data_IF_719050028682
#
_entry.id   IF_719050028682
#
_cell.length_a   1.000
_cell.length_b   1.000
_cell.length_c   1.000
_cell.angle_alpha   90.00
_cell.angle_beta   90.00
_cell.angle_gamma   90.00
#
_symmetry.space_group_name_H-M   'P 1'
#
loop_
_entity.id
_entity.type
_entity.pdbx_description
1 polymer ?
#
# COMPACT_ATOMS: atom_id res chain seq x y z
N UNK A 1 -17.64 -7.45 -14.69
CA UNK A 1 -16.51 -7.48 -13.98
C UNK A 1 -15.93 -8.19 -13.70
N UNK A 2 -14.31 -8.20 -13.83
CA UNK A 2 -13.49 -8.92 -13.90
C UNK A 2 -13.21 -9.73 -12.19
N UNK A 3 -13.09 -10.91 -12.24
CA UNK A 3 -12.65 -11.61 -10.59
C UNK A 3 -11.37 -10.94 -9.96
N UNK A 4 -11.53 -10.16 -9.55
CA UNK A 4 -10.47 -9.12 -8.36
C UNK A 4 -9.75 -10.52 -7.42
N UNK A 5 -8.26 -10.56 -7.36
CA UNK A 5 -7.53 -11.48 -6.30
C UNK A 5 -7.41 -10.49 -5.07
N UNK A 6 -7.66 -9.04 -5.48
CA UNK A 6 -6.96 -8.07 -3.68
C UNK A 6 -8.18 -8.61 -2.98
N UNK A 7 -7.60 -8.03 -1.21
CA UNK A 7 -8.41 -8.46 -0.29
C UNK A 7 -9.16 -7.19 -0.49
N UNK A 8 -10.47 -6.97 0.51
CA UNK A 8 -11.14 -5.65 0.54
C UNK A 8 -10.24 -4.56 1.31
N UNK A 9 -8.96 -4.97 1.74
CA UNK A 9 -8.02 -4.14 2.78
C UNK A 9 -7.17 -3.15 1.79
N UNK A 10 -6.87 -4.03 0.63
CA UNK A 10 -5.84 -4.04 0.26
C UNK A 10 -6.52 -3.11 -1.25
N UNK A 11 -8.16 -3.15 -1.12
CA UNK A 11 -8.80 -1.98 -2.40
C UNK A 11 -8.56 -0.38 -1.37
N UNK A 12 -9.26 -1.14 0.01
CA UNK A 12 -9.24 0.30 1.06
C UNK A 12 -8.12 1.18 0.58
N UNK A 13 -6.98 0.54 0.79
CA UNK A 13 -5.94 1.24 0.88
C UNK A 13 -5.30 1.78 -0.37
N UNK A 14 -5.85 1.10 -1.50
CA UNK A 14 -5.35 1.69 -3.01
C UNK A 14 -6.51 2.92 -3.39
N UNK A 15 -7.64 3.00 -3.18
CA UNK A 15 -8.89 4.12 -3.16
C UNK A 15 -8.23 5.19 -2.43
N UNK A 16 -7.46 4.88 -0.54
CA UNK A 16 -7.40 6.10 -0.21
C UNK A 16 -5.96 6.96 -0.65
N UNK A 17 -5.09 5.57 -1.13
CA UNK A 17 -3.87 6.12 -1.71
C UNK A 17 -4.12 6.91 -3.00
N UNK A 18 -4.69 6.54 -3.88
CA UNK A 18 -5.50 7.24 -5.01
C UNK A 18 -6.05 8.44 -5.02
N UNK A 19 -6.65 8.63 -4.28
CA UNK A 19 -7.15 10.27 -3.15
C UNK A 19 -6.74 10.86 -3.39
N UNK A 20 -5.18 10.77 -2.26
CA UNK A 20 -4.40 11.83 -2.32
C UNK A 20 -3.00 12.13 -3.47
N UNK A 21 -3.38 12.97 -3.87
CA UNK A 21 -2.75 13.73 -4.69
C UNK A 21 -1.20 13.39 -4.41
N UNK A 22 -0.52 13.51 -3.06
CA UNK A 22 0.61 14.02 -3.19
C UNK A 22 1.47 11.77 -2.75
N UNK A 23 0.41 11.05 -2.89
CA UNK A 23 0.52 9.87 -3.19
C UNK A 23 1.10 9.56 -4.59
N UNK A 24 -0.63 9.38 -4.98
CA UNK A 24 -0.57 8.81 -6.71
C UNK A 24 -0.45 9.72 -7.66
N UNK A 25 0.36 11.06 -8.01
CA UNK A 25 1.21 11.63 -8.80
C UNK A 25 2.75 10.75 -8.82
N UNK A 26 3.17 10.52 -7.41
CA UNK A 26 4.32 10.17 -7.01
C UNK A 26 4.46 8.50 -6.88
N UNK A 27 3.29 7.62 -7.19
CA UNK A 27 3.68 6.03 -6.62
C UNK A 27 2.94 5.26 -7.42
N UNK A 28 3.15 4.07 -8.00
CA UNK A 28 2.74 3.37 -9.50
C UNK A 28 2.38 2.06 -8.52
N UNK A 29 1.53 1.20 -8.86
CA UNK A 29 1.07 0.05 -8.07
C UNK A 29 2.19 -0.62 -9.57
N UNK A 30 3.41 -1.54 -8.71
CA UNK A 30 3.65 -2.63 -9.40
C UNK A 30 3.52 -4.23 -8.63
N UNK A 31 5.09 -4.93 -9.23
CA UNK A 31 5.23 -6.19 -8.30
C UNK A 31 4.52 -6.99 -8.48
N UNK A 32 4.54 -8.30 -7.47
CA UNK A 32 4.00 -9.29 -7.69
C UNK A 32 2.19 -8.87 -7.69
N UNK A 33 1.64 -8.06 -6.61
CA UNK A 33 0.56 -7.75 -6.77
C UNK A 33 -0.07 -6.81 -7.91
N UNK A 34 0.23 -5.85 -8.70
CA UNK A 34 0.09 -5.68 -10.43
C UNK A 34 -0.04 -6.51 -11.13
N UNK A 35 0.96 -7.72 -11.16
CA UNK A 35 1.17 -8.66 -12.31
C UNK A 35 0.00 -9.81 -12.34
N UNK A 36 -0.20 -9.99 -10.60
CA UNK A 36 -1.47 -10.94 -9.99
C UNK A 36 -2.81 -10.10 -11.09
N UNK A 37 -3.08 -9.76 -10.38
CA UNK A 37 -4.49 -8.60 -10.23
C UNK A 37 -4.78 -8.12 -12.22
N UNK A 38 -3.56 -7.89 -12.31
CA UNK A 38 -3.89 -7.31 -14.00
C UNK A 38 -3.81 -8.28 -15.25
N UNK A 39 -2.89 -8.83 -14.52
CA UNK A 39 -2.02 -9.94 -16.11
C UNK A 39 -2.48 -11.29 -16.08
N UNK A 40 -1.93 -11.95 -14.22
CA UNK A 40 -2.18 -13.61 -14.53
C UNK A 40 -3.11 -14.22 -13.55
N UNK A 41 -3.58 -13.29 -12.43
CA UNK A 41 -4.67 -14.21 -11.62
C UNK A 41 -4.26 -15.58 -10.74
N UNK A 42 -2.42 -16.06 -10.97
CA UNK A 42 -2.12 -17.07 -10.78
C UNK A 42 -1.61 -17.46 -9.24
N UNK A 43 -2.29 -16.40 -8.56
CA UNK A 43 -1.58 -16.66 -7.36
C UNK A 43 -1.93 -15.25 -6.16
N UNK A 44 -2.48 -15.29 -4.57
CA UNK A 44 -2.89 -14.53 -3.84
C UNK A 44 -1.90 -13.71 -3.82
N UNK A 45 -2.03 -12.36 -3.63
CA UNK A 45 -0.97 -11.51 -3.58
C UNK A 45 -0.87 -10.68 -2.25
N UNK A 46 -0.13 -10.98 -1.22
CA UNK A 46 -0.57 -10.63 0.15
C UNK A 46 -0.26 -9.54 0.63
N UNK A 47 0.56 -9.15 -0.33
CA UNK A 47 1.34 -7.49 -0.14
C UNK A 47 0.78 -6.68 -1.15
N UNK A 48 1.09 -5.28 -1.29
CA UNK A 48 1.04 -4.34 -2.01
C UNK A 48 2.61 -3.65 -2.38
N UNK A 49 2.98 -3.17 -3.32
CA UNK A 49 3.99 -2.53 -3.44
C UNK A 49 3.73 -1.47 -4.62
N UNK A 50 4.02 -0.59 -3.99
CA UNK A 50 4.25 0.69 -4.82
C UNK A 50 5.32 1.77 -4.76
N UNK A 51 5.48 2.06 -6.00
CA UNK A 51 7.15 2.67 -6.17
C UNK A 51 7.18 4.00 -6.74
N UNK A 52 8.18 4.40 -6.76
CA UNK A 52 8.35 6.12 -7.52
C UNK A 52 9.34 5.87 -7.63
N UNK A 53 9.46 6.69 -9.23
CA UNK A 53 10.80 6.90 -10.07
C UNK A 53 11.65 8.04 -9.23
N UNK A 54 10.78 8.84 -8.71
CA UNK A 54 12.12 10.23 -7.73
C UNK A 54 11.79 9.86 -5.78
N UNK A 55 13.01 10.28 -6.10
CA UNK A 55 13.14 10.35 -4.33
C UNK A 55 11.93 10.93 -3.52
N UNK A 56 11.48 10.05 -3.02
CA UNK A 56 10.18 10.71 -2.05
C UNK A 56 10.17 11.05 -0.76
N UNK A 57 10.43 11.88 -0.09
CA UNK A 57 10.83 11.92 1.62
C UNK A 57 9.85 11.63 2.16
N UNK A 58 10.18 10.86 3.26
CA UNK A 58 9.45 10.41 4.26
C UNK A 58 8.54 11.25 4.77
N UNK A 59 8.41 12.56 4.65
CA UNK A 59 7.62 13.68 5.24
C UNK A 59 6.60 13.65 4.74
N UNK A 60 6.23 12.79 3.57
CA UNK A 60 4.91 13.20 2.33
C UNK A 60 4.16 11.76 2.53
N UNK A 61 4.83 10.65 2.85
CA UNK A 61 4.97 8.99 3.31
C UNK A 61 3.97 8.94 4.90
N UNK A 62 4.69 9.79 5.78
CA UNK A 62 4.37 9.36 6.93
C UNK A 62 2.80 10.24 7.79
N UNK A 63 2.67 10.86 7.21
CA UNK A 63 1.28 11.96 7.16
C UNK A 63 0.27 11.59 6.57
N UNK A 64 0.43 11.00 5.62
CA UNK A 64 -0.96 10.08 4.66
C UNK A 64 -1.16 8.71 5.41
N UNK A 65 -0.28 8.00 5.81
CA UNK A 65 -0.11 6.56 6.64
C UNK A 65 -0.50 6.88 7.75
N UNK A 66 0.16 7.99 8.58
CA UNK A 66 -0.96 8.59 10.18
C UNK A 66 -2.71 8.63 9.55
N UNK A 67 -3.03 9.96 8.60
CA UNK A 67 -4.15 10.01 8.16
C UNK A 67 -4.91 9.04 7.96
N UNK A 68 -4.68 7.39 7.16
CA UNK A 68 -5.15 6.48 6.86
C UNK A 68 -5.74 5.46 7.82
N UNK A 69 -4.73 5.28 8.56
CA UNK A 69 -4.29 4.64 9.86
C UNK A 69 -6.46 4.31 10.74
N UNK A 70 -6.53 5.32 11.31
CA UNK A 70 -8.02 4.87 12.14
C UNK A 70 -9.13 4.51 11.00
N UNK A 71 -8.87 4.49 9.87
CA UNK A 71 -9.79 4.10 8.82
C UNK A 71 -9.36 2.86 8.15
N UNK A 72 -8.26 2.52 8.03
CA UNK A 72 -7.79 0.73 8.07
C UNK A 72 -7.90 0.26 9.37
N UNK A 73 -7.67 0.94 10.12
CA UNK A 73 -8.06 0.12 11.76
C UNK A 73 -6.07 -0.68 11.47
N UNK A 74 -5.09 -0.01 11.55
CA UNK A 74 -3.95 -0.26 11.42
C UNK A 74 -3.49 0.56 13.26
N UNK A 75 -3.05 -0.70 13.43
CA UNK A 75 -2.45 -0.76 14.94
C UNK A 75 -1.19 -0.25 15.13
N UNK A 76 -0.11 -0.30 14.32
CA UNK A 76 1.30 -0.17 14.01
C UNK A 76 1.69 0.30 13.10
N UNK A 77 2.68 1.12 13.15
CA UNK A 77 3.65 1.39 11.58
C UNK A 77 5.08 1.28 11.41
N UNK A 78 5.44 0.00 11.34
CA UNK A 78 6.92 0.03 11.15
C UNK A 78 7.25 0.77 10.22
N UNK A 79 8.57 1.53 10.25
CA UNK A 79 9.75 2.15 9.41
C UNK A 79 11.06 1.50 9.15
N UNK A 80 11.51 0.84 8.37
CA UNK A 80 12.94 0.45 8.41
C UNK A 80 14.22 0.95 6.99
N UNK A 81 14.62 1.33 7.15
CA UNK A 81 15.75 2.05 6.16
C UNK A 81 16.83 1.36 5.92
N UNK A 82 17.16 0.27 5.08
CA UNK A 82 18.35 -0.04 4.74
C UNK A 82 19.07 0.24 3.45
N UNK A 83 19.88 0.71 3.13
CA UNK A 83 20.88 1.35 2.29
C UNK A 83 20.09 2.41 1.30
N UNK A 84 19.22 3.15 2.04
CA UNK A 84 18.67 4.46 1.42
C UNK A 84 16.98 3.78 0.63
N UNK A 85 16.65 2.79 1.09
CA UNK A 85 15.66 2.05 0.72
C UNK A 85 14.46 1.95 1.70
N UNK A 86 13.44 2.94 2.03
CA UNK A 86 12.39 3.20 3.19
C UNK A 86 11.28 2.14 3.12
N UNK A 87 11.06 1.20 3.93
CA UNK A 87 9.97 -0.19 3.69
C UNK A 87 8.70 0.65 5.23
N UNK A 88 7.53 0.04 4.97
CA UNK A 88 6.79 1.03 5.96
C UNK A 88 5.97 -0.43 5.94
N UNK A 89 6.17 -0.86 7.11
CA UNK A 89 5.06 -2.01 7.19
C UNK A 89 3.94 -1.57 8.02
N UNK A 90 2.63 -1.99 7.56
CA UNK A 90 1.24 -1.82 8.40
C UNK A 90 0.54 -2.62 9.26
N UNK A 91 0.47 -2.91 10.42
CA UNK A 91 0.17 -3.95 11.31
C UNK A 91 -1.11 -3.65 11.41
N UNK A 92 -2.16 -4.25 10.53
CA UNK A 92 -3.96 -3.97 10.91
C UNK A 92 -4.06 -4.55 12.77
N UNK A 93 -4.92 -3.93 13.57
CA UNK A 93 -5.36 -4.47 14.52
C UNK A 93 -5.99 -5.63 14.10
N UNK A 94 -5.74 -6.77 14.84
CA UNK A 94 -6.64 -8.38 15.08
C UNK A 94 -8.09 -8.31 15.21
N UNK A 95 -8.57 -7.84 14.25
CA UNK A 95 -10.14 -7.96 14.31
C UNK A 95 -10.50 -9.40 14.01
N UNK A 96 -10.43 -10.16 14.94
CA UNK A 96 -11.34 -11.83 15.11
C UNK A 96 -12.34 -11.50 14.01
N UNK A 97 -12.17 -12.15 12.88
CA UNK A 97 -12.98 -12.96 11.96
C UNK A 97 -12.70 -13.26 11.00
#
# INVERSE_FOLDING_TARGET
MGKTILTPKQLDFLELAQAQASISKNFYLTGGTALSEFYFKHRLSEDIDLFSEQEIKPQVIEPFLKKISPRLGISAITKENVLGLFSYRLKYRKNEN
#
